data_IF_926206113116
#
_entry.id   IF_926206113116
#
_cell.length_a   1.000
_cell.length_b   1.000
_cell.length_c   1.000
_cell.angle_alpha   90.00
_cell.angle_beta   90.00
_cell.angle_gamma   90.00
#
_symmetry.space_group_name_H-M   'P 1'
#
loop_
_entity.id
_entity.type
_entity.pdbx_description
1 polymer ?
#
# COMPACT_ATOMS: atom_id res chain seq x y z
N UNK A 1 27.35 -36.60 1.19
CA UNK A 1 26.14 -36.45 0.80
C UNK A 1 25.36 -34.66 0.90
N UNK A 2 25.76 -33.70 1.81
CA UNK A 2 25.39 -32.39 1.76
C UNK A 2 25.73 -31.88 0.44
N UNK A 3 26.77 -31.82 -0.23
CA UNK A 3 26.60 -31.24 -1.34
C UNK A 3 25.58 -31.46 -2.16
N UNK A 4 25.34 -32.75 -2.64
CA UNK A 4 24.12 -32.91 -3.35
C UNK A 4 22.70 -32.79 -2.61
N UNK A 5 22.77 -32.49 -1.87
CA UNK A 5 21.59 -32.23 -1.35
C UNK A 5 20.95 -30.41 -1.59
N UNK A 6 22.51 -29.95 -1.50
CA UNK A 6 21.78 -28.02 -1.48
C UNK A 6 21.90 -28.09 -3.40
N UNK A 7 22.51 -28.61 -4.45
CA UNK A 7 22.17 -28.57 -5.65
C UNK A 7 20.95 -28.99 -5.74
N UNK A 8 20.48 -30.43 -5.49
CA UNK A 8 18.91 -31.01 -5.59
C UNK A 8 17.78 -29.48 -4.96
N UNK A 9 17.82 -29.60 -3.94
CA UNK A 9 17.04 -28.22 -3.67
C UNK A 9 17.14 -27.02 -4.41
N UNK A 10 18.26 -26.19 -4.89
CA UNK A 10 18.32 -25.39 -5.45
C UNK A 10 17.39 -26.18 -7.27
N UNK A 11 17.73 -26.55 -7.55
CA UNK A 11 17.25 -27.35 -9.05
C UNK A 11 15.85 -27.32 -8.64
N UNK A 12 15.20 -27.73 -7.37
CA UNK A 12 13.73 -28.15 -7.19
C UNK A 12 12.94 -26.19 -7.31
N UNK A 13 13.67 -25.86 -6.31
CA UNK A 13 13.08 -23.93 -5.93
C UNK A 13 13.36 -23.19 -7.22
N UNK A 14 14.63 -23.17 -7.87
CA UNK A 14 14.53 -22.33 -9.34
C UNK A 14 13.51 -23.01 -10.16
N UNK A 15 12.63 -24.01 -10.71
CA UNK A 15 12.00 -25.23 -11.48
C UNK A 15 10.59 -23.98 -10.86
N UNK A 16 10.39 -24.44 -9.65
CA UNK A 16 9.13 -23.49 -9.41
C UNK A 16 9.24 -21.78 -9.19
N UNK A 17 10.22 -21.94 -9.04
CA UNK A 17 10.01 -19.66 -8.94
C UNK A 17 9.78 -19.67 -10.79
N UNK A 18 10.63 -20.67 -11.34
CA UNK A 18 10.02 -20.20 -13.46
C UNK A 18 8.77 -20.66 -13.30
N UNK A 19 7.43 -21.70 -12.64
CA UNK A 19 6.75 -22.29 -13.11
C UNK A 19 5.88 -20.86 -12.55
N UNK A 20 6.13 -20.17 -11.31
CA UNK A 20 5.30 -19.53 -10.59
C UNK A 20 5.15 -17.84 -11.46
N UNK A 21 6.74 -17.75 -11.95
CA UNK A 21 6.71 -16.31 -13.10
C UNK A 21 6.25 -17.15 -14.26
N UNK A 22 6.40 -17.75 -14.90
CA UNK A 22 5.23 -18.54 -16.01
C UNK A 22 3.95 -18.15 -16.00
N UNK A 23 3.42 -18.46 -15.17
CA UNK A 23 1.86 -18.64 -14.32
C UNK A 23 1.70 -16.62 -14.64
N UNK A 24 2.49 -16.16 -13.85
CA UNK A 24 1.93 -14.91 -13.54
C UNK A 24 2.46 -13.73 -14.56
N UNK A 25 2.75 -14.62 -15.97
CA UNK A 25 2.77 -13.81 -17.21
C UNK A 25 1.25 -13.51 -17.99
N UNK A 26 0.14 -14.63 -17.44
CA UNK A 26 -1.09 -14.38 -17.68
C UNK A 26 -1.96 -14.14 -16.68
N UNK A 27 -2.44 -12.78 -17.08
CA UNK A 27 -3.43 -11.98 -15.82
C UNK A 27 -4.67 -12.64 -15.56
N UNK A 28 -5.38 -13.05 -16.53
CA UNK A 28 -6.66 -13.25 -16.74
C UNK A 28 -6.85 -14.89 -15.76
N UNK A 29 -5.54 -15.61 -15.92
CA UNK A 29 -5.65 -16.66 -14.77
C UNK A 29 -5.24 -16.31 -13.62
N UNK A 30 -4.36 -15.50 -13.48
CA UNK A 30 -4.13 -15.05 -12.37
C UNK A 30 -5.06 -14.96 -11.60
N UNK A 31 -5.64 -13.61 -12.07
CA UNK A 31 -7.23 -13.25 -11.48
C UNK A 31 -8.14 -14.32 -11.40
N UNK A 32 -8.02 -15.86 -12.10
CA UNK A 32 -9.44 -16.22 -12.27
C UNK A 32 -8.95 -17.68 -11.11
N UNK A 33 -8.19 -17.65 -10.93
CA UNK A 33 -7.45 -19.10 -10.02
C UNK A 33 -7.04 -18.64 -8.62
N UNK A 34 -5.52 -17.58 -9.23
CA UNK A 34 -4.84 -16.49 -7.60
C UNK A 34 -5.70 -16.27 -7.00
N UNK A 35 -5.86 -15.09 -7.75
CA UNK A 35 -6.25 -14.01 -7.19
C UNK A 35 -7.71 -13.53 -6.51
N UNK A 36 -8.59 -13.95 -6.73
CA UNK A 36 -10.15 -14.49 -6.97
C UNK A 36 -10.41 -15.78 -6.17
N UNK A 37 -9.51 -16.41 -6.75
CA UNK A 37 -9.74 -18.51 -6.15
C UNK A 37 -9.13 -18.32 -4.88
N UNK A 38 -7.76 -18.92 -4.72
CA UNK A 38 -6.51 -19.28 -3.71
C UNK A 38 -6.62 -17.98 -2.67
N UNK A 39 -6.29 -17.19 -3.26
CA UNK A 39 -5.55 -15.34 -2.39
C UNK A 39 -6.72 -15.37 -1.02
N UNK A 40 -7.94 -15.24 -1.52
CA UNK A 40 -8.81 -15.35 -0.18
C UNK A 40 -8.87 -15.90 0.65
N UNK A 41 -8.71 -17.23 0.71
CA UNK A 41 -8.47 -18.25 1.78
C UNK A 41 -7.13 -17.94 2.48
N UNK A 42 -6.29 -17.64 1.60
CA UNK A 42 -4.60 -17.27 2.48
C UNK A 42 -5.00 -16.26 3.24
N UNK A 43 -5.02 -14.71 3.07
CA UNK A 43 -5.20 -13.89 3.50
C UNK A 43 -5.93 -14.25 4.57
N UNK A 44 -7.25 -14.87 4.66
CA UNK A 44 -8.16 -14.45 5.62
C UNK A 44 -7.80 -15.38 6.66
N UNK A 45 -7.01 -16.87 6.64
CA UNK A 45 -6.18 -17.77 7.41
C UNK A 45 -5.59 -17.05 8.43
N UNK A 46 -4.41 -16.25 7.39
CA UNK A 46 -3.52 -15.58 7.96
C UNK A 46 -3.86 -14.19 8.96
N UNK A 47 -4.71 -13.40 8.19
CA UNK A 47 -5.45 -12.56 9.19
C UNK A 47 -6.17 -13.13 10.59
N UNK A 48 -6.64 -14.36 10.42
CA UNK A 48 -7.38 -15.09 11.61
C UNK A 48 -6.34 -15.28 12.74
N UNK A 49 -5.33 -16.00 12.25
CA UNK A 49 -4.08 -16.65 12.72
C UNK A 49 -3.77 -14.94 13.60
N UNK A 50 -3.75 -13.70 12.76
CA UNK A 50 -2.85 -12.88 13.58
C UNK A 50 -3.53 -11.54 14.25
N UNK A 51 -4.87 -12.31 13.87
CA UNK A 51 -5.72 -11.38 15.06
C UNK A 51 -5.87 -11.46 16.30
N UNK A 52 -5.14 -12.68 16.46
CA UNK A 52 -5.29 -13.85 18.21
C UNK A 52 -4.06 -12.69 19.22
N UNK A 53 -3.63 -11.88 18.17
CA UNK A 53 -2.40 -11.58 19.18
C UNK A 53 -2.50 -10.17 18.68
N UNK A 54 -2.43 -9.28 20.00
CA UNK A 54 -2.85 -7.74 20.05
C UNK A 54 -1.84 -6.96 19.35
N UNK A 55 -0.77 -7.35 18.92
CA UNK A 55 0.27 -6.74 17.92
C UNK A 55 0.79 -7.18 16.87
N UNK A 56 1.20 -6.70 16.16
CA UNK A 56 2.02 -6.83 14.86
C UNK A 56 2.91 -7.78 14.37
N UNK A 57 2.33 -9.12 14.08
CA UNK A 57 3.50 -10.05 14.01
C UNK A 57 4.40 -9.94 12.73
N UNK A 58 3.87 -9.53 11.89
CA UNK A 58 4.62 -8.90 10.61
C UNK A 58 6.32 -8.60 11.65
N UNK A 59 5.70 -7.24 11.82
CA UNK A 59 7.28 -6.98 12.38
C UNK A 59 8.14 -7.57 13.18
N UNK A 60 7.56 -8.46 14.16
CA UNK A 60 8.12 -9.23 14.60
C UNK A 60 8.80 -10.64 13.49
N UNK A 61 8.47 -10.96 12.61
CA UNK A 61 8.82 -11.98 11.76
C UNK A 61 9.74 -10.84 10.35
N UNK A 62 9.54 -9.51 10.34
CA UNK A 62 10.66 -8.98 9.37
C UNK A 62 11.99 -8.70 11.06
N UNK A 63 12.00 -8.57 11.95
CA UNK A 63 12.94 -8.61 12.85
C UNK A 63 13.95 -9.40 13.15
N UNK A 64 12.95 -10.75 13.13
CA UNK A 64 13.35 -12.20 13.49
C UNK A 64 14.11 -12.38 12.10
N UNK A 65 13.95 -12.04 10.67
CA UNK A 65 14.41 -12.40 9.67
C UNK A 65 15.91 -11.44 9.20
N UNK A 66 15.70 -9.85 9.52
CA UNK A 66 16.60 -9.90 9.59
C UNK A 66 17.88 -9.85 10.65
N UNK A 67 17.60 -10.35 12.14
CA UNK A 67 18.27 -11.02 12.90
C UNK A 67 18.57 -12.28 12.55
N UNK A 68 18.51 -13.40 11.70
CA UNK A 68 18.93 -14.89 11.32
C UNK A 68 19.80 -14.07 9.91
N UNK A 69 19.32 -13.23 9.15
CA UNK A 69 20.85 -12.70 8.56
C UNK A 69 22.25 -12.16 8.65
N UNK A 70 21.42 -11.57 9.85
CA UNK A 70 22.45 -10.71 10.30
C UNK A 70 23.75 -11.62 11.22
N UNK A 71 22.94 -12.85 11.68
CA UNK A 71 23.56 -13.67 12.41
C UNK A 71 24.43 -14.79 11.27
N UNK A 72 24.00 -15.15 10.57
CA UNK A 72 24.52 -15.67 9.14
C UNK A 72 25.51 -14.66 8.75
N UNK A 73 25.72 -13.58 8.21
CA UNK A 73 26.69 -12.87 8.19
C UNK A 73 27.70 -12.76 8.64
N UNK A 74 27.65 -12.20 10.59
CA UNK A 74 28.30 -12.42 11.41
C UNK A 74 29.11 -13.83 11.70
N UNK A 75 28.26 -14.80 11.62
CA UNK A 75 28.91 -16.38 11.27
C UNK A 75 29.57 -16.80 10.10
N UNK A 76 29.25 -15.92 9.17
CA UNK A 76 30.39 -16.40 7.73
C UNK A 76 31.96 -15.26 8.19
N UNK A 77 31.53 -14.38 8.32
CA UNK A 77 32.82 -13.72 8.55
C UNK A 77 33.61 -13.67 9.58
N UNK A 78 32.81 -15.05 11.14
CA UNK A 78 33.54 -15.11 11.85
C UNK A 78 34.51 -16.28 11.48
N UNK A 79 34.04 -17.45 10.48
CA UNK A 79 34.59 -18.67 9.91
C UNK A 79 35.09 -18.47 8.79
N UNK A 80 35.83 -17.14 8.21
CA UNK A 80 36.39 -16.97 7.25
C UNK A 80 37.89 -17.65 6.96
N UNK A 81 38.21 -17.97 7.67
CA UNK A 81 39.82 -18.13 8.04
C UNK A 81 39.41 -19.85 7.88
N UNK A 82 37.99 -20.50 7.93
CA UNK A 82 38.63 -22.12 8.15
C UNK A 82 37.57 -22.33 6.75
N UNK A 83 37.06 -21.35 5.95
CA UNK A 83 36.30 -21.48 4.62
C UNK A 83 37.41 -22.62 3.93
N UNK A 84 36.86 -23.34 3.01
CA UNK A 84 37.36 -24.60 2.28
C UNK A 84 36.81 -24.30 1.01
N UNK A 85 37.81 -24.49 -0.02
CA UNK A 85 37.95 -24.28 -1.47
C UNK A 85 36.22 -24.59 -2.16
N UNK A 86 35.36 -25.71 -1.80
CA UNK A 86 34.22 -26.11 -1.98
C UNK A 86 33.14 -24.91 -1.26
N UNK A 87 33.55 -24.27 -0.19
CA UNK A 87 32.26 -23.30 0.58
C UNK A 87 32.40 -22.44 -0.36
N UNK A 88 33.45 -21.81 -1.37
CA UNK A 88 33.10 -20.93 -2.21
C UNK A 88 32.15 -21.13 -3.43
N UNK A 89 31.13 -22.52 -3.51
CA UNK A 89 30.16 -22.84 -4.36
C UNK A 89 28.90 -22.88 -3.64
N UNK A 90 29.06 -23.34 -2.21
CA UNK A 90 28.33 -23.78 -1.23
C UNK A 90 27.58 -22.97 -1.00
N UNK A 91 27.93 -21.87 -0.09
CA UNK A 91 27.68 -20.46 0.33
C UNK A 91 26.81 -19.71 -0.65
N UNK A 92 27.15 -19.49 -2.02
CA UNK A 92 26.28 -18.82 -2.64
C UNK A 92 25.25 -19.52 -3.22
N UNK A 93 25.17 -20.88 -3.12
CA UNK A 93 23.77 -21.17 -3.41
C UNK A 93 22.82 -22.06 -2.36
N UNK A 94 23.33 -21.79 -1.28
CA UNK A 94 22.63 -21.72 0.27
C UNK A 94 22.13 -20.25 0.24
N UNK A 95 22.89 -19.09 -0.17
CA UNK A 95 21.80 -17.64 -0.03
C UNK A 95 20.86 -17.54 -1.55
N UNK A 96 21.56 -17.81 -2.75
CA UNK A 96 20.50 -18.09 -3.76
C UNK A 96 18.88 -19.19 -3.24
N UNK A 97 19.10 -20.28 -2.89
CA UNK A 97 17.93 -21.08 -2.01
C UNK A 97 17.16 -20.11 -1.09
N UNK A 98 18.22 -19.33 -0.56
CA UNK A 98 17.10 -18.93 0.67
C UNK A 98 16.48 -18.11 0.16
N UNK A 99 16.92 -16.89 -0.90
CA UNK A 99 16.22 -15.94 -1.95
C UNK A 99 14.93 -16.66 -3.04
N UNK A 100 15.42 -17.44 -3.17
CA UNK A 100 13.90 -18.62 -4.14
C UNK A 100 13.12 -18.73 -2.88
N UNK A 101 13.30 -19.25 -1.96
CA UNK A 101 12.13 -19.78 -1.29
C UNK A 101 11.22 -18.15 -0.55
N UNK A 102 12.11 -17.18 -0.55
CA UNK A 102 11.67 -15.69 0.07
C UNK A 102 10.17 -15.67 -1.29
N UNK A 103 11.00 -15.70 -2.34
CA UNK A 103 10.54 -15.48 -3.36
C UNK A 103 8.99 -15.96 -3.77
N UNK A 104 9.40 -17.29 -3.81
CA UNK A 104 8.27 -18.48 -3.71
C UNK A 104 7.00 -17.94 -2.54
N UNK A 105 7.70 -18.20 -1.26
CA UNK A 105 6.73 -17.79 0.11
C UNK A 105 6.03 -16.25 -0.57
N UNK A 106 6.58 -15.37 -0.59
CA UNK A 106 6.27 -13.97 -1.07
C UNK A 106 5.03 -13.69 -2.05
N UNK A 107 5.17 -14.59 -3.32
CA UNK A 107 4.69 -14.60 -4.53
C UNK A 107 3.40 -15.74 -4.48
N UNK A 108 3.69 -16.73 -3.61
CA UNK A 108 2.64 -17.70 -3.06
C UNK A 108 1.40 -17.15 -1.90
N UNK A 109 1.97 -16.01 -1.23
CA UNK A 109 1.13 -15.38 -0.51
C UNK A 109 0.61 -14.33 -0.38
N UNK A 110 1.14 -13.80 -1.43
CA UNK A 110 0.57 -12.17 -2.21
C UNK A 110 1.00 -11.66 -2.96
N UNK A 111 2.30 -12.28 -3.42
CA UNK A 111 2.81 -11.09 -4.79
C UNK A 111 2.98 -11.83 -6.39
N UNK A 112 1.78 -12.75 -6.21
CA UNK A 112 1.03 -13.03 -7.40
C UNK A 112 0.29 -12.30 -8.09
N UNK A 113 -0.31 -11.33 -6.91
CA UNK A 113 -1.94 -10.25 -7.15
C UNK A 113 -0.32 -8.97 -8.21
N UNK A 114 0.23 -8.99 -8.15
CA UNK A 114 1.04 -7.78 -9.10
C UNK A 114 0.79 -8.20 -10.76
N UNK A 115 0.10 -9.75 -11.03
CA UNK A 115 -0.27 -9.90 -12.46
C UNK A 115 -1.82 -9.81 -12.25
N UNK A 116 -2.63 -9.58 -12.14
CA UNK A 116 -3.82 -9.25 -12.16
C UNK A 116 -3.86 -8.42 -13.05
N UNK A 117 -5.54 -8.07 -13.81
CA UNK A 117 -6.05 -7.20 -14.31
C UNK A 117 -6.12 -6.02 -13.65
N UNK A 118 -5.84 -4.87 -14.21
CA UNK A 118 -6.39 -3.61 -12.84
C UNK A 118 -7.89 -3.20 -12.35
N UNK A 119 -7.30 -3.05 -11.09
CA UNK A 119 -9.02 -3.11 -10.36
C UNK A 119 -10.27 -1.82 -11.44
N UNK A 120 -9.34 -0.70 -11.45
CA UNK A 120 -10.29 0.12 -12.51
C UNK A 120 -11.38 -0.39 -13.72
N UNK A 121 -10.33 -1.67 -14.23
CA UNK A 121 -11.45 -2.13 -15.24
C UNK A 121 -12.59 -3.01 -14.66
N UNK A 122 -12.05 -3.86 -13.20
CA UNK A 122 -13.38 -4.56 -12.67
C UNK A 122 -14.22 -3.56 -12.27
N UNK A 123 -13.86 -2.33 -12.02
CA UNK A 123 -15.40 -1.30 -11.23
C UNK A 123 -15.29 -0.16 -12.69
N UNK A 124 -15.30 -0.74 -13.65
CA UNK A 124 -15.78 0.05 -14.89
C UNK A 124 -15.31 1.57 -14.71
N UNK A 125 -14.54 1.57 -14.58
CA UNK A 125 -13.76 3.25 -14.45
C UNK A 125 -13.06 3.47 -15.51
N UNK A 126 -12.90 4.32 -15.97
CA UNK A 126 -12.30 5.05 -17.53
C UNK A 126 -11.48 5.56 -17.18
N UNK A 127 -9.89 5.01 -18.26
CA UNK A 127 -8.77 6.32 -18.33
C UNK A 127 -8.52 6.95 -19.17
N UNK A 128 -9.53 7.99 -19.51
CA UNK A 128 -9.33 8.78 -19.90
C UNK A 128 -8.29 10.13 -19.75
N UNK A 129 -7.70 10.76 -20.39
CA UNK A 129 -6.61 11.81 -20.10
C UNK A 129 -7.47 12.66 -20.53
N UNK A 130 -7.23 14.10 -18.79
CA UNK A 130 -7.43 15.03 -19.00
C UNK A 130 -6.48 16.36 -19.25
N UNK A 131 -7.31 17.70 -19.81
CA UNK A 131 -6.57 18.40 -20.19
C UNK A 131 -6.27 19.10 -18.98
N UNK A 132 -5.71 20.64 -19.00
CA UNK A 132 -4.98 21.15 -17.99
C UNK A 132 -6.69 22.16 -17.29
N UNK A 133 -6.89 22.64 -18.21
CA UNK A 133 -8.31 23.06 -17.95
C UNK A 133 -9.46 22.22 -17.22
N UNK A 134 -9.57 21.03 -17.59
CA UNK A 134 -10.40 20.02 -16.78
C UNK A 134 -9.92 19.33 -15.26
N UNK A 135 -8.50 19.16 -15.06
CA UNK A 135 -8.03 19.17 -13.75
C UNK A 135 -8.02 20.22 -13.18
N UNK A 136 -8.40 21.72 -13.47
CA UNK A 136 -8.55 22.48 -12.63
C UNK A 136 -9.97 22.14 -11.99
N UNK A 137 -10.87 22.30 -13.18
CA UNK A 137 -12.39 21.72 -12.77
C UNK A 137 -12.07 20.56 -11.52
N UNK A 138 -11.39 19.61 -11.63
CA UNK A 138 -11.27 18.48 -10.76
C UNK A 138 -10.96 19.10 -9.43
N UNK A 139 -10.01 20.37 -9.55
CA UNK A 139 -9.41 20.82 -8.32
C UNK A 139 -10.27 21.72 -7.18
N UNK A 140 -11.15 22.73 -8.07
CA UNK A 140 -12.16 23.18 -7.90
C UNK A 140 -13.11 22.23 -6.99
N UNK A 141 -13.52 21.21 -7.46
CA UNK A 141 -14.52 20.32 -6.95
C UNK A 141 -14.25 19.84 -5.58
N UNK A 142 -13.05 19.27 -5.72
CA UNK A 142 -11.88 18.97 -4.19
C UNK A 142 -11.50 19.80 -3.15
N UNK A 143 -11.66 20.95 -3.73
CA UNK A 143 -11.48 22.59 -2.99
C UNK A 143 -12.40 22.37 -1.99
N UNK A 144 -13.83 22.46 -2.55
CA UNK A 144 -15.30 22.75 -2.02
C UNK A 144 -15.41 21.91 -1.44
N UNK A 145 -15.42 20.41 -1.77
CA UNK A 145 -16.33 19.36 -1.02
C UNK A 145 -15.30 19.19 0.07
N UNK A 146 -13.76 19.45 0.15
CA UNK A 146 -12.91 18.95 1.34
C UNK A 146 -13.44 20.22 2.28
N UNK A 147 -13.79 21.62 1.94
CA UNK A 147 -13.74 23.21 2.37
C UNK A 147 -15.29 22.46 3.14
N UNK A 148 -16.38 22.09 2.88
CA UNK A 148 -17.68 21.56 3.18
C UNK A 148 -17.30 20.01 3.80
N UNK A 149 -16.62 19.16 4.12
CA UNK A 149 -16.69 18.34 4.43
C UNK A 149 -15.94 18.54 5.99
N UNK A 150 -14.96 19.49 5.78
CA UNK A 150 -14.20 20.38 7.11
C UNK A 150 -15.22 20.95 8.05
N UNK A 151 -16.03 21.88 7.74
CA UNK A 151 -16.88 22.16 7.96
C UNK A 151 -18.34 21.70 8.62
N UNK A 152 -18.57 20.30 8.73
CA UNK A 152 -19.37 19.37 8.94
C UNK A 152 -18.43 18.63 10.35
N UNK A 153 -17.41 18.31 10.14
CA UNK A 153 -16.62 17.79 11.56
C UNK A 153 -16.84 18.28 12.47
N UNK A 154 -17.53 17.98 13.39
CA UNK A 154 -17.83 18.74 14.66
C UNK A 154 -16.88 18.24 15.58
N UNK A 155 -15.62 17.47 15.68
CA UNK A 155 -14.22 17.02 16.11
C UNK A 155 -14.02 16.02 15.31
N UNK A 156 -12.74 16.03 15.31
CA UNK A 156 -11.36 15.51 14.87
C UNK A 156 -11.06 14.35 16.08
N UNK A 157 -11.79 13.00 15.80
CA UNK A 157 -11.52 11.99 16.94
C UNK A 157 -10.03 11.45 16.89
N UNK A 158 -9.83 10.97 18.29
CA UNK A 158 -8.10 10.56 18.18
C UNK A 158 -8.58 9.25 18.04
N UNK A 159 -7.74 8.62 17.26
CA UNK A 159 -8.04 7.26 16.73
C UNK A 159 -7.28 6.19 17.83
N UNK A 160 -8.02 4.90 18.35
CA UNK A 160 -7.04 3.72 18.82
C UNK A 160 -7.44 3.48 17.60
N UNK A 161 -6.22 2.22 17.34
CA UNK A 161 -6.50 1.33 16.04
C UNK A 161 -7.51 0.42 15.76
N UNK A 162 -7.72 0.03 17.11
CA UNK A 162 -9.35 -1.07 17.19
C UNK A 162 -10.26 -0.19 16.41
N UNK A 163 -10.63 1.31 16.47
CA UNK A 163 -11.82 2.16 16.03
C UNK A 163 -11.40 2.44 14.56
N UNK A 164 -9.84 2.18 14.31
CA UNK A 164 -9.87 1.83 13.02
C UNK A 164 -10.01 1.07 11.88
N UNK A 165 -10.27 0.01 12.86
CA UNK A 165 -10.06 -1.60 12.35
C UNK A 165 -11.99 -1.91 12.03
N UNK A 166 -12.40 -1.89 13.31
CA UNK A 166 -14.02 -1.14 13.34
C UNK A 166 -14.71 -0.59 12.39
N UNK A 167 -14.25 0.77 12.05
CA UNK A 167 -14.68 2.01 11.01
C UNK A 167 -14.32 1.64 9.73
N UNK A 168 -13.75 0.68 9.46
CA UNK A 168 -12.74 0.46 8.24
C UNK A 168 -13.18 -0.08 7.24
N UNK A 169 -13.61 -2.11 8.68
CA UNK A 169 -14.35 -2.99 8.43
C UNK A 169 -15.63 -2.49 7.83
N UNK A 170 -16.25 -1.65 8.49
CA UNK A 170 -17.91 -1.09 8.62
C UNK A 170 -17.95 -0.13 6.79
N UNK A 171 -16.85 0.16 6.55
CA UNK A 171 -16.69 1.43 5.14
C UNK A 171 -16.90 0.41 4.17
N UNK A 172 -15.91 -0.70 4.31
CA UNK A 172 -15.98 -1.61 3.25
C UNK A 172 -17.18 -2.68 3.20
N UNK A 173 -17.35 -2.84 4.38
CA UNK A 173 -19.05 -3.77 4.35
C UNK A 173 -19.99 -2.95 3.81
N UNK A 174 -20.01 -1.35 3.33
CA UNK A 174 -20.81 -0.44 3.19
C UNK A 174 -20.65 -0.28 1.31
N UNK A 175 -19.61 -0.97 1.17
CA UNK A 175 -19.26 -0.95 -0.33
C UNK A 175 -19.39 -2.10 -0.99
N UNK A 176 -18.91 -3.22 -0.10
CA UNK A 176 -19.40 -4.56 -0.67
C UNK A 176 -20.98 -4.67 -1.23
N UNK A 177 -21.76 -3.88 -0.35
CA UNK A 177 -23.03 -4.07 -1.56
C UNK A 177 -23.47 -3.84 -2.60
N UNK A 178 -21.95 -2.88 -2.99
CA UNK A 178 -22.03 -2.36 -4.62
C UNK A 178 -21.31 -3.27 -5.40
N UNK A 179 -20.41 -4.08 -4.96
CA UNK A 179 -18.86 -5.04 -5.63
C UNK A 179 -18.94 -5.67 -4.70
N UNK A 180 -18.35 -6.96 -5.19
CA UNK A 180 -17.57 -8.10 -3.74
C UNK A 180 -16.11 -7.80 -3.72
N UNK A 181 -15.53 -6.78 -4.71
CA UNK A 181 -14.16 -6.39 -4.54
C UNK A 181 -13.62 -6.33 -3.07
N UNK A 182 -14.81 -5.40 -2.40
CA UNK A 182 -14.86 -4.94 -1.06
C UNK A 182 -14.95 -5.58 -0.33
N UNK A 183 -15.46 -7.36 -0.38
CA UNK A 183 -15.39 -8.04 0.75
C UNK A 183 -14.04 -8.30 1.63
N UNK A 184 -14.54 -7.68 2.67
CA UNK A 184 -12.85 -7.66 3.48
C UNK A 184 -13.71 -8.68 5.23
N UNK A 185 -13.56 -9.80 4.85
CA UNK A 185 -13.65 -10.71 5.75
C UNK A 185 -12.67 -10.86 6.98
N UNK A 186 -12.39 -11.40 8.25
CA UNK A 186 -11.53 -11.43 9.41
C UNK A 186 -10.99 -9.96 9.04
N UNK A 187 -11.08 -9.10 9.90
CA UNK A 187 -10.51 -8.01 9.39
C UNK A 187 -9.02 -7.94 10.49
N UNK A 188 -8.08 -7.52 10.34
CA UNK A 188 -6.81 -7.34 10.84
C UNK A 188 -6.05 -5.97 10.40
N UNK A 189 -5.98 -5.19 11.19
CA UNK A 189 -5.63 -3.83 11.39
C UNK A 189 -4.88 -3.73 12.45
N UNK A 190 -3.37 -3.69 12.46
CA UNK A 190 -2.51 -4.04 13.39
C UNK A 190 -2.01 -2.39 13.61
N UNK A 191 -1.27 -1.93 14.87
CA UNK A 191 -0.68 -0.57 15.16
C UNK A 191 1.13 -1.48 14.68
N UNK A 192 1.87 -0.79 13.76
CA UNK A 192 3.08 -0.80 13.82
C UNK A 192 4.07 -0.91 15.38
N UNK A 193 4.47 -2.12 15.40
CA UNK A 193 5.28 -2.11 17.11
C UNK A 193 6.19 -0.62 17.15
N UNK A 194 6.90 -0.09 15.99
CA UNK A 194 7.58 0.95 16.26
C UNK A 194 7.27 2.27 15.39
N UNK A 195 6.28 3.09 15.67
CA UNK A 195 6.01 3.98 14.93
C UNK A 195 6.92 5.51 14.59
N UNK A 196 8.00 4.89 15.78
CA UNK A 196 8.99 6.57 15.49
C UNK A 196 10.17 5.68 14.35
N UNK A 197 9.71 4.49 14.39
CA UNK A 197 10.82 3.70 12.82
C UNK A 197 10.02 4.05 12.09
N UNK A 198 8.90 3.53 11.64
CA UNK A 198 7.89 3.61 10.74
C UNK A 198 8.01 5.01 10.12
N UNK A 199 7.98 6.22 10.78
CA UNK A 199 7.57 7.50 10.38
C UNK A 199 9.10 8.10 10.13
N UNK A 200 10.31 7.78 10.31
CA UNK A 200 11.65 7.83 10.22
C UNK A 200 11.82 7.72 8.66
N UNK A 201 11.32 6.27 8.45
CA UNK A 201 11.57 5.53 7.06
C UNK A 201 10.65 6.29 5.90
N UNK A 202 9.58 7.05 6.44
CA UNK A 202 8.84 7.71 5.59
C UNK A 202 7.64 6.94 5.17
N UNK A 203 7.08 6.03 5.78
CA UNK A 203 5.92 5.32 5.49
C UNK A 203 4.85 5.44 6.64
N UNK A 204 3.21 5.23 5.97
CA UNK A 204 2.19 5.43 6.46
C UNK A 204 1.95 4.49 7.13
N UNK A 205 1.71 3.54 6.92
CA UNK A 205 1.43 1.95 6.75
C UNK A 205 2.15 1.13 5.68
N UNK A 206 1.58 -0.36 5.84
CA UNK A 206 2.41 -0.78 5.27
C UNK A 206 0.88 -2.73 4.98
N UNK A 207 1.20 -3.44 4.09
CA UNK A 207 0.32 -4.71 4.13
C UNK A 207 1.89 -5.38 4.94
N UNK A 208 1.88 -6.59 5.57
CA UNK A 208 2.51 -7.26 5.73
C UNK A 208 2.68 -9.13 4.87
N UNK A 209 2.83 -9.17 4.27
CA UNK A 209 2.48 -10.51 3.06
C UNK A 209 2.66 -11.85 3.94
N UNK A 210 3.27 -11.73 4.85
CA UNK A 210 3.57 -13.35 5.83
C UNK A 210 2.60 -13.54 6.99
N UNK A 211 2.31 -12.39 7.54
CA UNK A 211 1.05 -12.18 8.68
C UNK A 211 -0.08 -12.13 7.78
N UNK A 212 -0.75 -11.60 6.42
CA UNK A 212 -1.91 -10.82 6.34
C UNK A 212 -2.36 -9.68 7.12
N UNK A 213 -1.49 -8.71 8.04
CA UNK A 213 -1.90 -7.68 8.45
C UNK A 213 -1.54 -6.44 7.80
N UNK A 214 -2.61 -5.88 7.84
CA UNK A 214 -2.08 -3.99 7.24
C UNK A 214 -1.78 -3.35 8.59
N UNK A 215 -0.33 -3.20 8.48
CA UNK A 215 0.08 -2.70 9.45
C UNK A 215 0.34 -1.14 9.50
N UNK A 216 -0.57 -0.21 10.81
CA UNK A 216 -0.65 1.38 10.45
C UNK A 216 0.68 1.68 11.78
N UNK A 217 0.84 2.99 10.71
CA UNK A 217 1.33 4.17 11.74
C UNK A 217 0.76 5.11 12.38
N UNK A 218 0.50 4.81 13.83
CA UNK A 218 -0.68 5.43 14.96
C UNK A 218 -0.12 6.59 15.12
N UNK A 219 1.32 7.32 14.67
CA UNK A 219 1.66 8.81 14.90
C UNK A 219 1.27 9.28 13.94
N UNK A 220 0.70 9.31 12.63
CA UNK A 220 0.05 10.13 11.79
C UNK A 220 -0.57 10.81 12.28
N UNK A 221 -0.96 12.26 11.80
CA UNK A 221 -2.33 12.97 12.31
C UNK A 221 -3.44 12.72 12.29
N UNK A 222 -4.57 12.40 13.26
CA UNK A 222 -5.84 11.87 13.44
C UNK A 222 -6.44 11.72 12.13
N UNK A 223 -6.41 13.02 11.28
CA UNK A 223 -7.93 13.52 10.09
C UNK A 223 -7.04 12.55 8.58
N UNK A 224 -5.89 11.95 8.57
CA UNK A 224 -4.71 11.23 7.85
C UNK A 224 -5.37 9.53 8.09
N UNK A 225 -5.21 9.12 9.44
CA UNK A 225 -5.46 7.70 9.87
C UNK A 225 -6.62 7.04 8.70
N UNK A 226 -7.95 7.15 8.63
CA UNK A 226 -9.15 7.07 8.12
C UNK A 226 -8.76 6.48 6.85
N UNK A 227 -8.05 7.41 5.69
CA UNK A 227 -8.09 6.74 4.63
C UNK A 227 -7.22 5.98 4.50
N UNK A 228 -5.75 6.16 5.05
CA UNK A 228 -4.82 4.92 5.18
C UNK A 228 -4.94 3.65 5.94
N UNK A 229 -5.69 3.74 6.52
CA UNK A 229 -6.34 2.52 6.67
C UNK A 229 -7.17 1.98 6.36
N UNK A 230 -8.19 2.54 5.63
CA UNK A 230 -8.69 1.57 3.77
C UNK A 230 -7.74 1.03 3.13
N UNK A 231 -6.33 2.34 3.09
CA UNK A 231 -5.22 1.86 1.55
C UNK A 231 -5.34 0.44 2.07
N UNK A 232 -4.49 0.34 3.29
CA UNK A 232 -3.62 -0.69 3.45
C UNK A 232 -4.45 -2.16 3.78
N UNK A 233 -5.98 -1.69 4.44
CA UNK A 233 -6.51 -2.66 4.21
C UNK A 233 -7.02 -3.34 2.65
N UNK A 234 -6.98 -2.27 1.40
CA UNK A 234 -6.85 -2.95 0.27
C UNK A 234 -6.16 -3.95 -0.34
N UNK A 235 -4.85 -3.61 0.57
CA UNK A 235 -3.97 -4.53 0.05
C UNK A 235 -3.99 -5.88 0.82
N UNK A 236 -4.92 -5.67 1.53
CA UNK A 236 -5.31 -7.36 2.10
C UNK A 236 -6.25 -8.08 1.54
N UNK A 237 -6.74 -6.99 0.71
CA UNK A 237 -7.74 -7.44 -0.83
C UNK A 237 -7.23 -7.85 -1.94
N UNK A 238 -5.97 -8.04 -1.47
CA UNK A 238 -4.85 -8.55 -2.78
C UNK A 238 -5.00 -7.59 -3.72
N UNK A 239 -5.03 -6.17 -3.53
CA UNK A 239 -4.98 -4.88 -4.64
C UNK A 239 -3.22 -4.61 -4.25
N UNK A 240 -2.18 -4.94 -5.36
CA UNK A 240 -1.25 -5.27 -4.73
C UNK A 240 -0.23 -3.56 -5.55
N UNK A 241 -1.00 -3.18 -6.42
CA UNK A 241 -0.74 -1.84 -6.31
C UNK A 241 -0.82 -0.88 -5.94
N UNK A 242 -0.15 0.81 -5.92
CA UNK A 242 -0.19 1.49 -4.91
C UNK A 242 -1.08 2.19 -5.06
N UNK A 243 -1.33 2.86 -6.69
CA UNK A 243 -2.17 3.82 -6.98
C UNK A 243 -3.87 3.26 -6.75
N UNK A 244 -3.96 1.48 -7.21
CA UNK A 244 -4.78 0.77 -7.34
C UNK A 244 -5.48 0.85 -5.79
N UNK A 245 -4.59 1.13 -4.39
CA UNK A 245 -4.60 1.08 -3.39
C UNK A 245 -5.40 1.72 -2.69
N UNK A 246 -4.95 3.12 -3.55
CA UNK A 246 -5.31 4.38 -3.33
C UNK A 246 -6.61 4.77 -3.34
N UNK A 247 -6.67 3.89 -4.59
CA UNK A 247 -8.27 4.18 -5.59
C UNK A 247 -9.30 3.19 -4.67
N UNK A 248 -9.32 2.28 -4.40
CA UNK A 248 -10.28 1.28 -3.39
C UNK A 248 -10.21 1.86 -1.95
N UNK A 249 -9.37 2.57 -1.37
CA UNK A 249 -9.00 3.34 -0.21
C UNK A 249 -10.24 4.66 -0.03
N UNK A 250 -9.65 5.88 -1.31
CA UNK A 250 -10.76 6.73 -1.77
C UNK A 250 -12.05 6.07 -2.04
N UNK A 251 -12.65 5.07 -2.80
CA UNK A 251 -13.66 4.90 -2.98
C UNK A 251 -14.50 4.16 -1.67
N UNK A 252 -13.47 3.34 -0.75
CA UNK A 252 -14.33 2.90 0.63
C UNK A 252 -14.63 4.26 1.17
N UNK A 253 -13.17 5.14 1.63
CA UNK A 253 -13.30 5.71 2.59
C UNK A 253 -14.84 6.87 2.60
N UNK A 254 -14.22 7.61 0.91
CA UNK A 254 -15.25 8.47 0.57
C UNK A 254 -16.71 8.51 0.81
N UNK A 255 -17.15 6.86 0.28
CA UNK A 255 -18.55 6.75 0.44
C UNK A 255 -19.02 6.01 2.11
N UNK A 256 -18.18 6.47 2.55
CA UNK A 256 -18.41 5.82 4.26
C UNK A 256 -19.03 7.17 4.58
N UNK A 257 -20.15 6.35 5.85
CA UNK A 257 -21.11 7.20 6.56
C UNK A 257 -20.13 8.06 7.68
N UNK A 258 -19.13 7.76 8.00
CA UNK A 258 -18.27 8.86 8.71
C UNK A 258 -17.80 9.84 7.81
N UNK A 259 -18.36 11.06 8.19
CA UNK A 259 -18.08 12.23 7.79
C UNK A 259 -16.27 12.41 8.16
N UNK A 260 -15.49 12.19 9.23
CA UNK A 260 -14.53 12.13 9.34
C UNK A 260 -13.82 11.06 7.70
N UNK A 261 -14.06 9.98 7.60
CA UNK A 261 -13.37 8.65 6.26
C UNK A 261 -13.74 9.74 5.17
N UNK A 262 -14.28 10.58 5.32
CA UNK A 262 -15.09 11.34 3.73
C UNK A 262 -14.11 12.48 3.97
N UNK A 263 -13.87 13.45 4.79
CA UNK A 263 -12.63 14.56 4.91
C UNK A 263 -11.40 13.50 4.49
N UNK A 264 -10.64 12.83 5.35
CA UNK A 264 -9.56 11.99 4.92
C UNK A 264 -9.38 12.03 3.38
N UNK A 265 -10.45 10.94 3.00
CA UNK A 265 -10.34 10.67 1.95
C UNK A 265 -9.98 11.57 0.67
N UNK A 266 -10.47 13.31 0.72
CA UNK A 266 -10.88 14.07 0.28
C UNK A 266 -9.33 14.44 0.11
N UNK A 267 -8.94 15.22 1.85
CA UNK A 267 -8.11 15.94 1.98
C UNK A 267 -6.67 14.81 0.94
N UNK A 268 -6.79 13.99 1.04
CA UNK A 268 -5.44 13.44 0.22
C UNK A 268 -5.87 13.46 -0.73
N UNK A 269 -6.86 12.81 -1.94
CA UNK A 269 -7.26 13.21 -3.12
C UNK A 269 -6.46 14.57 -3.51
N UNK A 270 -6.94 15.56 -2.54
CA UNK A 270 -6.87 17.10 -3.33
C UNK A 270 -5.64 17.30 -3.02
N UNK A 271 -4.66 16.92 -2.28
CA UNK A 271 -3.30 16.96 -2.10
C UNK A 271 -2.46 16.19 -3.49
N UNK A 272 -2.93 15.72 -4.08
CA UNK A 272 -2.39 14.74 -5.41
C UNK A 272 -2.67 15.26 -5.89
N UNK A 273 -3.77 16.21 -6.40
CA UNK A 273 -4.33 16.61 -7.47
C UNK A 273 -4.06 17.90 -7.64
N UNK A 274 -3.53 18.93 -5.82
CA UNK A 274 -2.95 20.60 -5.78
C UNK A 274 -1.58 20.16 -6.33
N UNK A 275 -0.99 18.77 -6.20
CA UNK A 275 0.33 18.77 -7.02
C UNK A 275 0.86 18.92 -7.99
N UNK A 276 -0.56 18.12 -8.87
CA UNK A 276 -0.21 17.78 -10.38
C UNK A 276 -0.71 19.39 -10.68
N UNK A 277 -1.55 20.09 -10.29
CA UNK A 277 -1.81 21.11 -10.74
C UNK A 277 -1.09 22.79 -10.17
N UNK A 278 -0.33 22.23 -9.13
CA UNK A 278 1.42 23.16 -9.14
C UNK A 278 2.60 22.95 -10.30
N UNK A 279 2.27 21.60 -10.67
CA UNK A 279 3.35 21.46 -11.90
C UNK A 279 2.99 21.83 -12.74
N UNK A 280 1.75 21.94 -13.48
CA UNK A 280 1.34 22.05 -14.79
C UNK A 280 0.56 23.01 -15.13
N UNK A 281 0.40 23.93 -14.12
CA UNK A 281 -0.12 25.30 -13.95
C UNK A 281 -0.05 26.10 -12.26
N UNK A 282 0.83 26.69 -12.46
CA UNK A 282 1.14 27.30 -11.05
C UNK A 282 0.19 28.49 -10.64
N UNK A 283 -0.33 29.51 -11.83
CA UNK A 283 -1.01 30.18 -11.13
C UNK A 283 -2.38 29.68 -11.09
N UNK A 284 -2.87 28.71 -11.30
CA UNK A 284 -4.21 28.23 -11.00
C UNK A 284 -4.07 27.41 -10.12
N UNK A 285 -2.87 26.91 -9.44
CA UNK A 285 -2.24 26.14 -8.05
C UNK A 285 -2.98 27.54 -7.24
N UNK A 286 -1.91 28.80 -7.24
CA UNK A 286 -2.27 29.63 -6.31
C UNK A 286 -3.84 30.22 -6.23
N UNK A 287 -4.76 30.02 -7.29
CA UNK A 287 -6.05 30.57 -7.27
C UNK A 287 -6.79 29.48 -6.08
N UNK A 288 -6.18 28.47 -6.54
CA UNK A 288 -7.46 27.22 -5.87
C UNK A 288 -6.84 26.82 -4.38
N UNK A 289 -5.39 27.21 -4.28
CA UNK A 289 -4.78 26.90 -2.60
C UNK A 289 -5.38 28.33 -1.74
N UNK A 290 -5.71 29.43 -2.66
CA UNK A 290 -6.21 30.39 -1.94
C UNK A 290 -7.94 30.61 -1.25
N UNK A 291 -8.31 29.51 -2.15
CA UNK A 291 -10.12 29.12 -1.77
C UNK A 291 -9.84 27.65 -0.48
N UNK A 292 -8.91 27.44 -0.48
CA UNK A 292 -8.61 26.47 1.18
C UNK A 292 -8.96 27.49 2.29
N UNK A 293 -10.27 26.73 3.08
CA UNK A 293 -10.34 26.95 4.73
C UNK A 293 -9.20 26.98 5.31
N UNK A 294 -8.67 28.35 6.72
CA UNK A 294 -7.69 28.40 7.09
C UNK A 294 -7.85 26.61 7.89
N UNK A 295 -9.01 26.49 8.49
CA UNK A 295 -8.75 24.89 9.12
C UNK A 295 -8.02 23.70 8.35
N UNK A 296 -8.56 23.71 6.78
CA UNK A 296 -7.75 22.93 5.90
C UNK A 296 -6.15 23.32 5.82
N UNK A 297 -5.99 24.58 5.60
CA UNK A 297 -4.79 25.08 5.51
C UNK A 297 -3.61 24.45 6.68
N UNK A 298 -4.86 24.49 7.61
CA UNK A 298 -4.24 24.77 9.36
C UNK A 298 -3.48 22.63 9.34
N UNK A 299 -4.37 21.76 8.22
CA UNK A 299 -4.10 20.39 8.56
C UNK A 299 -3.10 20.12 7.75
N UNK A 300 -2.73 20.57 6.48
CA UNK A 300 -1.72 20.71 5.41
C UNK A 300 -0.27 21.09 6.18
N UNK A 301 -0.32 22.29 6.65
CA UNK A 301 0.47 22.56 8.10
C UNK A 301 1.16 21.70 8.90
N UNK A 302 0.04 21.02 9.49
CA UNK A 302 0.16 20.36 10.81
C UNK A 302 1.05 18.60 9.98
N UNK A 303 0.62 18.17 8.91
CA UNK A 303 1.26 16.86 8.38
C UNK A 303 2.65 17.26 7.81
N UNK A 304 2.69 18.27 7.10
CA UNK A 304 3.70 18.78 6.45
C UNK A 304 4.94 19.01 8.14
N UNK A 305 4.62 19.60 9.10
CA UNK A 305 5.15 19.56 10.15
C UNK A 305 5.82 18.19 10.86
N UNK A 306 4.27 17.25 10.66
CA UNK A 306 4.95 16.03 11.04
C UNK A 306 5.90 15.51 10.29
N UNK A 307 6.03 15.37 8.50
CA UNK A 307 7.03 14.51 7.97
C UNK A 307 8.06 15.30 8.22
N UNK A 308 8.19 16.88 8.32
CA UNK A 308 9.62 17.28 8.14
C UNK A 308 10.19 16.79 9.91
N UNK A 309 9.62 16.55 10.65
CA UNK A 309 10.20 16.22 11.55
C UNK A 309 11.00 14.46 11.99
N UNK A 310 10.07 13.36 10.67
CA UNK A 310 11.47 12.66 10.44
C UNK A 310 12.08 12.24 9.18
N UNK A 311 12.08 13.34 8.30
CA UNK A 311 12.55 13.90 7.00
C UNK A 311 14.26 13.64 7.22
N UNK A 312 14.99 12.49 6.52
CA UNK A 312 16.44 12.83 7.09
C UNK A 312 16.72 11.35 5.87
N UNK A 313 18.16 11.39 5.89
CA UNK A 313 19.01 10.55 4.73
C UNK A 313 18.23 9.11 4.55
N UNK A 314 17.94 8.25 5.89
CA UNK A 314 17.20 7.28 5.70
C UNK A 314 15.42 7.06 5.10
N UNK A 315 15.40 7.95 4.83
CA UNK A 315 13.72 8.52 4.55
C UNK A 315 14.27 8.16 2.41
N UNK A 316 15.14 8.81 2.26
CA UNK A 316 15.40 8.53 0.61
C UNK A 316 16.05 7.51 -0.09
N UNK A 317 16.91 6.74 1.13
CA UNK A 317 17.17 5.36 1.03
C UNK A 317 16.20 4.61 0.92
N UNK A 318 15.12 4.43 1.93
CA UNK A 318 14.15 3.51 1.54
C UNK A 318 12.98 3.68 0.43
N UNK A 319 12.44 5.43 0.58
CA UNK A 319 12.26 5.49 -1.03
C UNK A 319 12.56 4.97 -2.46
N UNK A 320 14.30 5.30 -2.30
CA UNK A 320 14.76 4.34 -3.53
C UNK A 320 14.75 3.06 -3.70
N UNK A 321 14.44 2.29 -2.02
CA UNK A 321 14.52 0.89 -2.05
C UNK A 321 12.51 0.27 -2.19
N UNK A 322 11.94 0.97 -2.51
CA UNK A 322 10.93 1.01 -2.08
C UNK A 322 10.53 1.07 -3.81
N UNK A 323 10.59 2.11 -4.46
CA UNK A 323 10.74 2.66 -5.78
C UNK A 323 11.38 1.45 -6.37
N UNK A 324 12.05 0.78 -6.43
CA UNK A 324 12.88 -0.63 -6.94
C UNK A 324 12.03 -1.61 -6.50
N UNK A 325 11.18 -1.93 -5.21
CA UNK A 325 10.91 -2.58 -5.38
C UNK A 325 9.14 -2.81 -5.97
N UNK A 326 8.73 -2.13 -6.43
CA UNK A 326 7.88 -1.89 -6.92
C UNK A 326 7.76 -1.76 -8.57
N UNK A 327 8.87 -1.54 -8.87
CA UNK A 327 9.48 -1.83 -10.36
C UNK A 327 9.64 -3.03 -10.66
N UNK A 328 10.21 -3.95 -9.43
CA UNK A 328 10.40 -5.43 -9.74
C UNK A 328 9.15 -6.00 -10.07
N UNK A 329 7.83 -5.79 -9.03
CA UNK A 329 7.19 -6.08 -9.68
C UNK A 329 6.01 -5.82 -9.96
N UNK A 330 6.28 -5.20 -11.72
CA UNK A 330 5.83 -4.80 -12.27
C UNK A 330 4.89 -3.36 -12.61
N UNK A 331 5.20 -2.49 -11.64
CA UNK A 331 4.66 -1.64 -11.39
C UNK A 331 5.83 -0.21 -11.95
N UNK A 332 6.00 -0.32 -13.26
CA UNK A 332 6.89 0.37 -13.92
C UNK A 332 7.51 1.68 -13.22
N UNK A 333 5.97 2.52 -13.02
CA UNK A 333 6.25 3.66 -12.47
C UNK A 333 6.99 4.02 -11.23
N UNK A 334 7.28 2.92 -10.46
CA UNK A 334 7.61 2.60 -8.89
C UNK A 334 6.48 3.92 -8.15
N UNK A 335 7.08 4.63 -7.31
CA UNK A 335 6.94 5.84 -6.69
C UNK A 335 5.75 6.43 -6.94
N UNK A 336 6.28 7.08 -8.49
CA UNK A 336 5.86 8.00 -9.50
C UNK A 336 4.12 7.51 -9.84
N UNK A 337 3.90 6.29 -9.29
CA UNK A 337 2.35 6.04 -10.15
C UNK A 337 1.31 6.49 -9.02
N UNK A 338 1.82 6.51 -7.20
CA UNK A 338 0.62 7.48 -6.47
C UNK A 338 -0.35 8.67 -7.01
N UNK A 339 0.00 8.77 -7.98
CA UNK A 339 -0.38 9.88 -8.85
C UNK A 339 -1.22 9.67 -10.27
N UNK A 340 -0.93 8.55 -9.99
CA UNK A 340 -1.69 8.48 -11.66
C UNK A 340 -3.33 8.35 -10.90
N UNK A 341 -3.94 8.04 -9.78
CA UNK A 341 -5.50 8.14 -9.24
C UNK A 341 -5.82 9.37 -9.36
N UNK A 342 -4.77 10.19 -9.99
CA UNK A 342 -6.31 11.31 -10.38
C UNK A 342 -6.77 11.11 -11.98
N UNK A 343 -5.96 10.18 -12.80
CA UNK A 343 -6.46 9.88 -14.07
C UNK A 343 -7.92 9.30 -13.73
N UNK A 344 -8.15 8.32 -12.48
CA UNK A 344 -9.34 8.12 -12.05
C UNK A 344 -10.42 8.60 -11.74
N UNK A 345 -9.68 9.67 -10.52
CA UNK A 345 -10.55 10.09 -10.06
C UNK A 345 -11.55 11.60 -10.93
N UNK A 346 -10.64 12.11 -12.14
CA UNK A 346 -11.26 12.30 -13.16
C UNK A 346 -12.97 11.66 -14.30
N UNK A 347 -12.26 10.22 -13.86
CA UNK A 347 -12.99 9.56 -14.84
C UNK A 347 -14.36 9.36 -14.30
N UNK A 348 -14.17 9.28 -12.67
CA UNK A 348 -15.30 9.21 -11.66
C UNK A 348 -16.19 10.27 -11.57
N UNK A 349 -15.21 11.53 -11.28
CA UNK A 349 -16.50 12.60 -11.58
C UNK A 349 -16.64 13.39 -12.66
N UNK A 350 -16.32 12.71 -13.68
CA UNK A 350 -15.95 14.07 -15.29
C UNK A 350 -17.67 13.97 -15.31
N UNK A 351 -18.69 13.05 -14.88
CA UNK A 351 -19.91 12.98 -15.35
C UNK A 351 -20.78 13.92 -14.57
N UNK A 352 -20.37 14.50 -12.79
CA UNK A 352 -20.44 15.79 -12.57
C UNK A 352 -20.93 16.76 -12.61
N UNK A 353 -19.23 16.58 -13.08
CA UNK A 353 -18.72 18.23 -13.37
C UNK A 353 -19.00 19.14 -14.54
N UNK A 354 -19.63 17.87 -15.70
CA UNK A 354 -20.27 17.99 -16.86
C UNK A 354 -21.33 18.74 -16.77
N UNK A 355 -22.26 18.20 -15.77
CA UNK A 355 -23.56 18.45 -15.53
C UNK A 355 -23.81 19.59 -15.04
N UNK A 356 -22.54 20.28 -13.71
CA UNK A 356 -22.68 21.47 -13.38
C UNK A 356 -21.81 22.73 -13.99
N UNK A 357 -21.30 22.67 -15.34
CA UNK A 357 -21.62 23.59 -16.21
C UNK A 357 -22.54 23.67 -17.21
#
# INVERSE_FOLDING_TARGET
MFKRSVYKTFLVLISLAILIYLFGLFPNPVQKYYSTGFYPYISSALRFISALFPFAIGDIIYILLIGFVFYKIVRCYNRRKSLKKQDRIVIPLQILNFFLILYIIFKMVWGLNYSRPSISEELGIGNEKYNVKELVVLGNYFVDKTNTLKLKQSKIPTYTVNELETKSAAAYSFMEKRNSVFRYTNPCLKSVLNSWIISKIGIEGYYAPLSGEANMNMNLPDFVKPYVSCHEIGHQLGIAYEDEANLLGYLTASNSPDVNYQYSANYEMLRYILFEIRMKSPDDYKTLHAKLLPQVLADFKTEKEFWRKYNGDMFGYMDAAFDRFLKMNNQKKGIDSYQDIVIWLWNIHKKELTVAN
#
